data_IF_280270840962
#
_entry.id   IF_280270840962
#
_cell.length_a   1.000
_cell.length_b   1.000
_cell.length_c   1.000
_cell.angle_alpha   90.00
_cell.angle_beta   90.00
_cell.angle_gamma   90.00
#
_symmetry.space_group_name_H-M   'P 1'
#
loop_
_entity.id
_entity.type
_entity.pdbx_description
1 polymer ?
#
# COMPACT_ATOMS: atom_id res chain seq x y z
N UNK A 1 8.99 -20.75 -31.24
CA UNK A 1 9.23 -19.97 -29.69
C UNK A 1 9.76 -18.38 -29.78
N UNK A 2 8.20 -17.58 -29.98
CA UNK A 2 8.57 -16.24 -30.43
C UNK A 2 9.01 -15.54 -29.10
N UNK A 3 10.45 -15.06 -29.25
CA UNK A 3 11.19 -14.45 -27.74
C UNK A 3 10.35 -13.26 -28.10
N UNK A 4 9.27 -12.67 -26.65
CA UNK A 4 8.91 -11.72 -26.46
C UNK A 4 9.84 -10.45 -25.84
N UNK A 5 10.42 -9.58 -26.63
CA UNK A 5 11.43 -9.02 -26.23
C UNK A 5 10.73 -7.65 -25.05
N UNK A 6 11.36 -8.60 -24.07
CA UNK A 6 10.93 -7.97 -22.79
C UNK A 6 11.54 -6.00 -22.77
N UNK A 7 10.32 -5.38 -22.42
CA UNK A 7 10.56 -3.97 -22.50
C UNK A 7 10.39 -3.48 -20.91
N UNK A 8 11.69 -2.67 -21.28
CA UNK A 8 12.52 -2.25 -19.96
C UNK A 8 11.50 -1.75 -19.08
N UNK A 9 11.87 -1.73 -17.68
CA UNK A 9 10.80 -1.03 -17.21
C UNK A 9 10.73 0.50 -17.35
N UNK A 10 11.76 1.58 -17.75
CA UNK A 10 12.07 2.38 -17.89
C UNK A 10 10.83 3.20 -19.16
N UNK A 11 10.92 2.10 -20.14
CA UNK A 11 9.65 2.14 -21.62
C UNK A 11 8.63 2.06 -20.89
N UNK A 12 8.40 1.76 -19.56
CA UNK A 12 6.76 1.69 -19.27
C UNK A 12 6.73 2.71 -17.89
N UNK A 13 6.58 3.76 -17.91
CA UNK A 13 6.23 4.95 -17.28
C UNK A 13 5.34 4.69 -15.93
N UNK A 14 4.39 4.01 -16.46
CA UNK A 14 2.91 3.84 -15.12
C UNK A 14 3.90 2.41 -13.95
N UNK A 15 4.28 2.10 -15.02
CA UNK A 15 4.60 0.62 -14.13
C UNK A 15 6.23 0.80 -13.41
N UNK A 16 6.73 2.12 -14.26
CA UNK A 16 7.92 2.36 -13.07
C UNK A 16 7.20 3.44 -11.97
N UNK A 17 6.39 4.31 -12.55
CA UNK A 17 5.79 4.58 -11.16
C UNK A 17 5.25 3.66 -10.12
N UNK A 18 4.42 2.84 -10.50
CA UNK A 18 3.97 1.40 -9.55
C UNK A 18 5.38 0.92 -8.84
N UNK A 19 5.97 0.99 -9.50
CA UNK A 19 7.21 0.13 -8.67
C UNK A 19 7.61 0.83 -7.98
N UNK A 20 8.33 1.99 -8.29
CA UNK A 20 8.77 3.02 -7.18
C UNK A 20 7.60 3.34 -6.18
N UNK A 21 6.33 2.96 -6.21
CA UNK A 21 5.91 3.51 -5.27
C UNK A 21 5.55 2.19 -4.24
N UNK A 22 5.65 0.99 -4.60
CA UNK A 22 6.10 -0.39 -4.32
C UNK A 22 7.22 -0.52 -3.27
N UNK A 23 8.46 -0.48 -3.89
CA UNK A 23 9.70 -0.26 -3.30
C UNK A 23 9.56 1.00 -1.98
N UNK A 24 8.67 2.09 -2.04
CA UNK A 24 8.60 2.92 -1.27
C UNK A 24 7.95 2.99 0.10
N UNK A 25 6.47 1.60 -0.32
CA UNK A 25 5.88 1.39 0.81
C UNK A 25 5.90 0.29 1.21
N UNK A 26 7.30 -0.96 0.63
CA UNK A 26 8.00 -1.80 1.34
C UNK A 26 9.04 -0.87 2.43
N UNK A 27 9.68 -0.50 2.20
CA UNK A 27 10.54 0.82 2.93
C UNK A 27 9.95 1.36 4.44
N UNK A 28 8.52 1.90 4.33
CA UNK A 28 7.74 2.33 4.96
C UNK A 28 6.76 1.20 5.99
N UNK A 29 6.38 0.53 5.70
CA UNK A 29 6.21 -0.29 6.58
C UNK A 29 7.63 -0.92 7.20
N UNK A 30 8.28 -1.90 6.57
CA UNK A 30 9.11 -2.11 7.28
C UNK A 30 9.93 -1.23 8.68
N UNK A 31 10.09 0.16 8.40
CA UNK A 31 10.85 1.23 9.12
C UNK A 31 9.73 1.80 10.22
N UNK A 32 8.70 2.21 9.36
CA UNK A 32 7.63 2.87 10.10
C UNK A 32 6.49 2.07 11.21
N UNK A 33 5.51 1.48 10.07
CA UNK A 33 4.63 0.87 10.95
C UNK A 33 4.75 -0.34 11.56
N UNK A 34 5.89 -1.32 11.38
CA UNK A 34 6.33 -2.38 11.96
C UNK A 34 6.67 -1.86 13.72
N UNK A 35 6.50 -0.76 13.84
CA UNK A 35 6.76 0.09 14.93
C UNK A 35 5.36 -0.17 16.04
N UNK A 36 4.46 -0.02 15.26
CA UNK A 36 3.19 -0.27 16.23
C UNK A 36 2.77 -1.56 16.30
N UNK A 37 3.90 -2.75 16.28
CA UNK A 37 3.37 -4.34 16.17
C UNK A 37 4.41 -4.82 17.41
N UNK A 38 5.69 -3.97 17.08
CA UNK A 38 6.91 -4.74 17.88
C UNK A 38 7.79 -3.58 18.75
N UNK A 39 7.94 -4.29 19.90
CA UNK A 39 7.64 -3.23 21.27
C UNK A 39 9.44 -2.07 20.76
N UNK A 40 9.52 -1.45 21.49
CA UNK A 40 10.82 -0.09 21.08
C UNK A 40 12.08 -1.49 20.98
N UNK A 41 12.01 -1.71 22.44
CA UNK A 41 13.32 -2.46 22.16
C UNK A 41 13.96 -3.30 21.02
N UNK A 42 13.40 -3.84 20.14
CA UNK A 42 13.63 -4.40 19.08
C UNK A 42 14.01 -4.06 18.22
N UNK A 43 13.69 -2.35 17.89
CA UNK A 43 14.04 -1.68 16.50
C UNK A 43 15.05 -0.83 16.84
N UNK A 44 15.39 -0.60 16.18
CA UNK A 44 17.12 0.23 15.91
C UNK A 44 16.70 1.57 16.22
N UNK A 45 17.40 2.25 17.11
CA UNK A 45 17.29 3.55 17.35
C UNK A 45 17.23 4.74 15.83
N UNK A 46 17.33 4.53 15.24
CA UNK A 46 17.51 5.15 13.70
C UNK A 46 16.06 5.09 13.31
N UNK A 47 15.18 3.93 12.88
CA UNK A 47 13.86 4.02 13.12
C UNK A 47 12.85 4.29 13.76
N UNK A 48 13.35 4.19 15.11
CA UNK A 48 12.59 5.00 16.25
C UNK A 48 12.75 6.36 16.00
N UNK A 49 13.81 7.15 15.61
CA UNK A 49 13.47 8.68 15.24
C UNK A 49 12.68 8.79 14.18
N UNK A 50 12.85 8.08 13.51
CA UNK A 50 12.01 8.24 12.03
C UNK A 50 10.65 8.32 12.41
N UNK A 51 10.24 7.74 13.15
CA UNK A 51 8.51 7.66 13.99
C UNK A 51 8.80 8.87 14.80
N UNK A 52 9.70 9.13 15.68
CA UNK A 52 9.82 9.91 16.30
C UNK A 52 8.97 11.85 15.63
N UNK A 53 10.45 11.58 14.76
CA UNK A 53 10.20 13.10 14.26
C UNK A 53 9.08 13.25 13.03
N UNK A 54 8.02 12.09 12.77
CA UNK A 54 6.82 11.60 12.35
C UNK A 54 5.82 12.23 13.32
N UNK A 55 5.76 11.82 14.13
CA UNK A 55 5.19 11.89 16.04
C UNK A 55 4.94 13.55 16.24
N UNK A 56 6.16 13.86 16.52
CA UNK A 56 6.31 15.33 16.55
C UNK A 56 5.74 16.23 15.92
N UNK A 57 5.59 15.97 14.25
CA UNK A 57 4.84 17.23 13.38
C UNK A 57 3.44 16.91 12.84
N UNK A 58 3.16 15.31 13.48
CA UNK A 58 1.88 14.86 12.84
C UNK A 58 0.99 15.14 13.61
N UNK A 59 1.20 14.46 15.59
CA UNK A 59 0.40 14.13 16.29
C UNK A 59 -0.68 13.09 15.71
N UNK A 60 0.44 12.37 15.12
CA UNK A 60 -0.53 11.25 14.74
C UNK A 60 -1.19 10.12 16.05
N UNK A 61 -2.61 10.06 15.87
CA UNK A 61 -2.93 9.09 17.19
C UNK A 61 -2.88 7.77 17.04
N UNK A 62 -3.14 7.05 16.05
CA UNK A 62 -2.89 5.50 15.72
C UNK A 62 -1.89 4.88 16.16
N UNK A 63 -0.64 4.98 15.44
CA UNK A 63 0.21 4.02 15.80
C UNK A 63 0.46 4.16 17.15
N UNK A 64 0.73 5.07 18.17
CA UNK A 64 1.03 5.28 19.66
C UNK A 64 -0.43 4.47 20.55
N UNK A 65 -1.30 4.40 20.01
CA UNK A 65 -2.16 3.80 21.01
C UNK A 65 -2.90 2.42 20.11
N UNK A 66 -2.04 1.67 19.37
CA UNK A 66 -2.54 0.83 18.81
C UNK A 66 -3.04 -0.17 19.70
N UNK A 67 -2.19 -0.69 20.25
CA UNK A 67 -2.69 -1.63 21.71
C UNK A 67 -3.69 -1.25 23.01
N UNK A 68 -4.20 -0.22 22.47
CA UNK A 68 -5.51 -0.12 23.29
C UNK A 68 -6.64 -0.54 22.51
N UNK A 69 -7.61 -1.15 23.48
CA UNK A 69 -8.88 -1.94 23.04
C UNK A 69 -9.62 -0.99 21.70
N UNK A 70 -9.64 -0.16 21.81
CA UNK A 70 -10.34 1.16 20.73
C UNK A 70 -9.78 0.98 19.28
N UNK A 71 -8.52 0.73 19.29
CA UNK A 71 -7.51 0.32 17.97
C UNK A 71 -7.51 -0.89 17.84
N UNK A 72 -8.36 -2.13 18.18
CA UNK A 72 -8.05 -3.03 17.89
C UNK A 72 -7.88 -3.24 16.36
N UNK A 73 -9.00 -2.39 15.07
CA UNK A 73 -9.16 -2.30 14.26
C UNK A 73 -8.31 -2.20 13.75
N UNK A 74 -7.19 -1.31 13.73
CA UNK A 74 -5.91 -0.53 13.62
C UNK A 74 -4.64 -1.78 13.36
N UNK A 75 -4.76 -2.13 15.00
CA UNK A 75 -3.85 -3.18 15.30
C UNK A 75 -3.96 -4.28 13.76
N UNK A 76 -5.27 -5.04 13.95
CA UNK A 76 -5.26 -5.87 12.26
C UNK A 76 -5.27 -5.02 11.30
N UNK A 77 -5.07 -4.23 10.80
CA UNK A 77 -4.95 -3.23 9.50
C UNK A 77 -3.43 -3.41 9.21
N UNK A 78 -2.74 -3.13 10.74
CA UNK A 78 -1.24 -3.46 10.71
C UNK A 78 -0.80 -4.88 10.31
N UNK A 79 -1.15 -5.75 11.11
CA UNK A 79 -1.11 -7.01 11.15
C UNK A 79 -1.52 -7.68 9.99
N UNK A 80 -2.47 -7.11 9.02
CA UNK A 80 -2.91 -7.22 8.07
C UNK A 80 -1.79 -6.80 6.75
N UNK A 81 -1.07 -6.18 6.63
CA UNK A 81 0.10 -5.27 6.20
C UNK A 81 1.06 -6.24 5.92
N UNK A 82 1.52 -6.49 7.60
CA UNK A 82 2.52 -7.51 7.74
C UNK A 82 2.72 -8.93 6.90
N UNK A 83 1.25 -9.49 7.03
CA UNK A 83 1.12 -10.55 6.57
C UNK A 83 0.62 -11.23 5.00
N UNK A 84 -0.07 -9.68 4.45
CA UNK A 84 -0.75 -9.89 3.08
C UNK A 84 0.07 -8.83 2.22
N UNK A 85 -0.14 -7.81 2.66
CA UNK A 85 0.78 -6.63 1.74
C UNK A 85 1.99 -6.35 1.64
N UNK A 86 3.02 -6.70 2.43
CA UNK A 86 4.26 -7.08 2.49
C UNK A 86 4.82 -8.13 1.34
N UNK A 87 4.53 -9.54 1.80
CA UNK A 87 4.26 -10.37 0.42
C UNK A 87 3.96 -9.62 -0.49
N UNK A 88 2.81 -9.16 -1.06
CA UNK A 88 2.55 -8.37 -1.85
C UNK A 88 3.36 -7.32 -2.70
N UNK A 89 4.09 -6.69 -1.95
CA UNK A 89 5.16 -5.83 -2.50
C UNK A 89 6.16 -6.21 -3.21
N UNK A 90 6.80 -7.38 -2.36
CA UNK A 90 7.79 -7.61 -3.01
C UNK A 90 7.25 -8.83 -3.96
N UNK A 91 6.31 -9.40 -4.79
CA UNK A 91 5.80 -10.00 -5.57
C UNK A 91 5.53 -8.64 -6.83
N UNK A 92 4.76 -7.48 -6.34
CA UNK A 92 4.79 -5.96 -6.86
C UNK A 92 6.12 -5.67 -7.59
N UNK A 93 6.29 -5.54 -6.97
CA UNK A 93 8.55 -5.42 -7.49
C UNK A 93 8.84 -6.23 -8.86
N UNK A 94 8.78 -7.62 -8.24
CA UNK A 94 8.82 -8.49 -9.33
C UNK A 94 8.05 -8.42 -10.62
N UNK A 95 6.57 -8.33 -10.54
CA UNK A 95 5.65 -8.53 -11.62
C UNK A 95 6.15 -7.44 -12.46
N UNK A 96 6.18 -5.73 -12.11
CA UNK A 96 6.45 -4.76 -12.47
C UNK A 96 7.87 -5.12 -13.51
N UNK A 97 9.03 -5.30 -12.96
CA UNK A 97 9.96 -5.80 -13.34
C UNK A 97 10.33 -6.81 -14.70
N UNK A 98 9.28 -7.73 -14.18
CA UNK A 98 9.53 -9.04 -15.19
C UNK A 98 8.30 -8.63 -16.34
N UNK A 99 7.25 -7.61 -16.16
CA UNK A 99 5.82 -7.37 -16.99
C UNK A 99 5.55 -8.65 -16.96
N UNK A 100 5.21 -9.59 -15.76
CA UNK A 100 4.59 -10.56 -15.55
C UNK A 100 3.04 -10.50 -15.16
N UNK A 101 1.91 -10.75 -16.52
CA UNK A 101 0.13 -10.87 -15.69
C UNK A 101 -0.08 -11.49 -14.99
N UNK A 102 0.31 -12.75 -14.31
CA UNK A 102 0.21 -12.99 -13.88
C UNK A 102 0.13 -12.91 -12.09
N UNK A 103 0.66 -11.71 -11.90
CA UNK A 103 0.59 -10.99 -10.55
C UNK A 103 -0.27 -10.31 -10.20
N UNK A 104 -1.36 -9.91 -11.49
CA UNK A 104 -2.32 -8.51 -11.35
C UNK A 104 -3.80 -8.85 -10.40
N UNK A 105 -3.70 -10.80 -10.06
CA UNK A 105 -4.92 -11.03 -8.90
C UNK A 105 -4.58 -10.40 -7.56
N UNK A 106 -3.41 -10.79 -7.33
CA UNK A 106 -2.71 -10.31 -6.08
C UNK A 106 -2.54 -8.98 -5.84
N UNK A 107 -2.70 -8.19 -7.07
CA UNK A 107 -1.83 -6.51 -6.75
C UNK A 107 -3.35 -6.42 -6.92
N UNK A 108 -4.39 -6.83 -7.33
CA UNK A 108 -5.96 -6.17 -7.21
C UNK A 108 -6.32 -6.50 -5.66
N UNK A 109 -5.98 -7.56 -4.97
CA UNK A 109 -6.48 -7.87 -3.73
C UNK A 109 -5.56 -6.55 -2.82
N UNK A 110 -4.20 -6.87 -3.03
CA UNK A 110 -3.37 -5.52 -2.31
C UNK A 110 -4.04 -4.50 -2.31
N UNK A 111 -4.39 -3.86 -3.57
CA UNK A 111 -4.82 -2.47 -3.87
C UNK A 111 -6.24 -2.33 -3.26
N UNK A 112 -6.96 -3.42 -3.34
CA UNK A 112 -8.18 -3.12 -2.29
C UNK A 112 -8.04 -2.65 -0.66
N UNK A 113 -7.13 -3.84 -0.42
CA UNK A 113 -7.10 -4.18 1.21
C UNK A 113 -6.48 -2.79 1.83
N UNK A 114 -5.11 -2.29 1.03
CA UNK A 114 -4.09 -1.25 1.52
C UNK A 114 -4.92 0.05 0.83
N UNK A 115 -5.80 0.03 0.02
CA UNK A 115 -6.69 1.43 -0.06
C UNK A 115 -7.45 1.51 1.23
N UNK A 116 -8.36 0.59 1.55
CA UNK A 116 -9.40 0.54 2.91
C UNK A 116 -8.88 0.60 4.22
N UNK A 117 -7.61 0.29 4.37
CA UNK A 117 -6.82 0.28 5.65
C UNK A 117 -6.64 1.62 5.99
N UNK A 118 -6.00 2.35 4.72
CA UNK A 118 -5.51 4.03 4.89
C UNK A 118 -6.69 4.55 4.99
N UNK A 119 -7.86 4.41 4.21
CA UNK A 119 -9.15 4.62 4.25
C UNK A 119 -10.00 5.25 5.57
N UNK A 120 -9.49 3.71 6.09
CA UNK A 120 -10.14 3.77 7.58
C UNK A 120 -9.11 4.98 8.65
N UNK A 121 -8.00 4.80 8.17
CA UNK A 121 -7.26 5.70 9.05
C UNK A 121 -7.58 6.90 8.66
N UNK A 122 -8.10 7.62 7.73
CA UNK A 122 -8.09 8.78 6.97
C UNK A 122 -9.75 9.14 7.72
N UNK A 123 -10.35 8.20 7.81
CA UNK A 123 -11.80 8.37 8.49
C UNK A 123 -11.89 8.90 10.33
N UNK A 124 -10.83 8.34 10.88
CA UNK A 124 -10.43 7.97 12.26
C UNK A 124 -9.96 9.36 12.23
N UNK A 125 -8.99 9.82 11.76
CA UNK A 125 -8.53 11.75 11.73
C UNK A 125 -9.14 12.73 11.55
N UNK A 126 -9.99 11.91 10.90
CA UNK A 126 -11.14 13.52 9.99
C UNK A 126 -12.80 13.48 10.97
N UNK A 127 -13.42 12.39 11.02
CA UNK A 127 -14.86 12.18 11.41
C UNK A 127 -14.47 11.15 12.53
N UNK A 128 -13.67 10.76 13.24
CA UNK A 128 -13.68 10.25 14.76
C UNK A 128 -13.46 11.02 15.65
N UNK A 129 -13.58 10.44 16.87
CA UNK A 129 -13.05 11.86 18.14
C UNK A 129 -11.77 12.25 18.12
N UNK A 130 -11.15 11.31 17.50
CA UNK A 130 -9.20 11.88 17.71
C UNK A 130 -9.59 13.07 16.52
N UNK A 131 -10.43 13.59 15.89
CA UNK A 131 -10.41 14.75 14.81
C UNK A 131 -10.10 16.27 15.95
N UNK A 132 -10.74 15.64 17.06
CA UNK A 132 -10.70 16.95 18.11
C UNK A 132 -9.46 17.14 19.18
N UNK A 133 -8.53 16.07 18.85
CA UNK A 133 -7.29 16.57 19.27
C UNK A 133 -6.42 16.85 18.40
N UNK A 134 -6.41 17.22 17.00
CA UNK A 134 -6.15 17.60 15.98
C UNK A 134 -5.86 19.05 15.34
N UNK A 135 -4.78 19.65 15.47
CA UNK A 135 -4.49 21.13 15.44
C UNK A 135 -4.86 20.92 13.86
N UNK A 136 -5.29 22.56 12.83
CA UNK A 136 -4.98 22.23 11.58
C UNK A 136 -4.13 21.17 10.65
N UNK A 137 -3.03 22.11 11.32
CA UNK A 137 -1.56 21.85 10.63
C UNK A 137 -0.77 20.16 11.18
N UNK A 138 -1.14 19.96 11.99
CA UNK A 138 -1.43 18.29 12.11
C UNK A 138 -2.05 17.55 11.28
N UNK A 139 -3.16 18.00 11.02
CA UNK A 139 -4.32 16.77 10.43
C UNK A 139 -3.69 17.32 8.81
N UNK A 140 -3.60 18.85 8.44
CA UNK A 140 -2.81 18.59 7.19
C UNK A 140 -1.70 17.45 6.75
N UNK A 141 -0.78 17.64 8.07
CA UNK A 141 0.26 16.58 7.82
C UNK A 141 0.20 15.32 7.98
N UNK A 142 -0.69 14.89 8.47
CA UNK A 142 -1.61 13.25 8.36
C UNK A 142 -2.11 13.43 7.11
N UNK A 143 -2.97 13.88 6.75
CA UNK A 143 -3.77 13.65 4.81
C UNK A 143 -2.68 13.80 4.27
N UNK A 144 -1.96 14.65 3.89
CA UNK A 144 -0.67 14.27 2.65
C UNK A 144 0.33 13.10 2.95
N UNK A 145 -0.03 12.85 3.92
CA UNK A 145 1.10 11.19 4.10
C UNK A 145 0.07 9.75 3.78
N UNK A 146 -1.32 10.43 4.87
CA UNK A 146 -2.60 9.29 3.95
C UNK A 146 -2.66 9.36 2.84
N UNK A 147 -3.35 10.25 2.12
CA UNK A 147 -4.01 10.32 1.01
C UNK A 147 -3.13 9.70 -0.38
N UNK A 148 -2.07 9.79 -0.24
CA UNK A 148 -1.19 9.12 -1.26
C UNK A 148 -1.31 7.56 -1.04
N UNK A 149 -0.83 7.36 0.09
CA UNK A 149 -0.84 6.06 0.53
C UNK A 149 -2.20 5.11 0.92
N UNK A 150 -3.30 5.89 0.04
CA UNK A 150 -5.06 5.41 -0.23
C UNK A 150 -5.04 5.28 -1.50
N UNK A 151 -4.39 6.71 -2.70
CA UNK A 151 -5.11 6.80 -3.77
C UNK A 151 -4.29 5.76 -4.64
N UNK A 152 -2.90 5.78 -4.26
CA UNK A 152 -2.42 4.78 -5.33
C UNK A 152 -2.32 3.93 -4.89
N UNK A 153 -2.95 2.52 -4.18
CA UNK A 153 -3.26 1.34 -4.30
C UNK A 153 -4.65 1.24 -4.55
N UNK A 154 -5.72 2.10 -4.95
CA UNK A 154 -6.85 2.04 -4.99
C UNK A 154 -6.53 2.54 -6.53
N UNK A 155 -5.49 3.42 -7.27
CA UNK A 155 -5.05 3.16 -8.96
C UNK A 155 -4.98 1.77 -9.06
N UNK A 156 -3.74 1.61 -8.70
CA UNK A 156 -3.36 0.27 -9.25
C UNK A 156 -4.04 -1.13 -8.82
N UNK A 157 -5.08 -0.94 -8.08
CA UNK A 157 -6.73 -2.25 -8.03
C UNK A 157 -7.02 -2.14 -8.96
N UNK A 158 -8.00 -0.64 -10.00
CA UNK A 158 -8.50 -0.01 -11.02
C UNK A 158 -7.50 -0.75 -11.96
N UNK A 159 -6.67 -0.30 -12.38
CA UNK A 159 -5.88 -0.22 -13.46
C UNK A 159 -5.46 -1.95 -13.76
N UNK A 160 -4.93 -2.77 -12.83
CA UNK A 160 -4.93 -4.16 -12.60
C UNK A 160 -6.21 -5.02 -13.17
N UNK A 161 -7.44 -4.37 -12.45
CA UNK A 161 -8.36 -4.55 -13.11
C UNK A 161 -8.62 -4.46 -13.98
N UNK A 162 -8.45 -3.09 -14.53
CA UNK A 162 -9.03 -3.29 -16.43
C UNK A 162 -8.03 -4.30 -16.88
N UNK A 163 -6.17 -4.19 -16.90
CA UNK A 163 -5.61 -5.38 -17.66
C UNK A 163 -5.99 -6.21 -17.71
N UNK A 164 -6.25 -7.25 -16.47
CA UNK A 164 -6.98 -8.31 -16.32
C UNK A 164 -8.28 -8.43 -17.47
N UNK A 165 -8.86 -7.77 -17.16
CA UNK A 165 -10.52 -7.55 -18.18
C UNK A 165 -10.08 -7.81 -19.88
N UNK A 166 -9.18 -6.88 -19.92
CA UNK A 166 -8.65 -6.56 -21.47
C UNK A 166 -8.00 -8.14 -21.96
N UNK A 167 -7.04 -8.39 -20.77
CA UNK A 167 -6.93 -10.16 -21.52
C UNK A 167 -7.53 -10.76 -21.47
N UNK A 168 -8.61 -11.31 -20.70
CA UNK A 168 -9.65 -11.93 -20.91
C UNK A 168 -10.50 -12.04 -21.90
N UNK A 169 -11.10 -10.95 -22.16
CA UNK A 169 -11.57 -10.33 -23.71
C UNK A 169 -10.80 -10.89 -24.66
N UNK A 170 -9.49 -10.27 -24.58
CA UNK A 170 -8.41 -11.31 -25.85
C UNK A 170 -8.23 -12.44 -26.04
N UNK A 171 -9.00 -13.15 -25.69
CA UNK A 171 -9.13 -14.44 -25.20
C UNK A 171 -9.99 -15.19 -26.16
N UNK A 172 -11.46 -14.32 -25.90
CA UNK A 172 -12.78 -15.16 -26.11
C UNK A 172 -12.66 -15.24 -27.51
N UNK A 173 -12.52 -14.60 -28.12
CA UNK A 173 -12.72 -14.34 -29.73
C UNK A 173 -11.50 -15.37 -30.36
N UNK A 174 -10.49 -16.02 -29.56
CA UNK A 174 -9.38 -16.92 -30.13
C UNK A 174 -10.09 -18.36 -29.88
N UNK A 175 -10.81 -18.47 -29.13
CA UNK A 175 -11.55 -19.92 -29.05
C UNK A 175 -12.54 -20.34 -30.15
N UNK A 176 -13.78 -19.06 -30.50
CA UNK A 176 -14.88 -19.09 -30.94
C UNK A 176 -14.31 -19.41 -32.66
N UNK A 177 -12.89 -19.09 -33.33
CA UNK A 177 -12.36 -19.78 -34.32
C UNK A 177 -12.13 -21.56 -34.75
N UNK A 178 -12.23 -22.03 -33.21
CA UNK A 178 -11.81 -23.12 -33.11
C UNK A 178 -12.88 -24.53 -33.22
N UNK A 179 -13.70 -23.83 -33.32
CA UNK A 179 -15.22 -24.89 -33.23
C UNK A 179 -15.61 -25.15 -34.74
#
# INVERSE_FOLDING_TARGET
MTRTTHVPLWKRPIDSMYFAFFALHLIASLCVDIQGLVPAKYVPTVLQRVLQDYLVKSRDPLVPNTWLPRYAWFRMSLLSEFVLQVPAFVVGLYVFWKNDPRGYPLLIAYGAIACFTTLQCIAMVTMGEERTHLAPENLLFILQNYIPFMLFPGVIMLDMLARTTRRMHATTPAHAKTQ
#
